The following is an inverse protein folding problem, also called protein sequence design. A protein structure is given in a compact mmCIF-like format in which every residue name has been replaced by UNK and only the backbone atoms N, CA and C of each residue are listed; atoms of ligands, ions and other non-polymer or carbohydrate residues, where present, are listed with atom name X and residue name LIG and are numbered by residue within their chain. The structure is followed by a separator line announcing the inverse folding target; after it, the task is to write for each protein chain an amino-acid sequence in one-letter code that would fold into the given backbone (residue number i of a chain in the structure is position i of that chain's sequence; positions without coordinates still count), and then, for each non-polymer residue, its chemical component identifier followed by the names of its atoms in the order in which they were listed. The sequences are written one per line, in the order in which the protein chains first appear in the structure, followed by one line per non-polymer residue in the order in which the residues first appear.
data_IF_702943690024
#
_entry.id   IF_702943690024
#
_cell.length_a   1.000
_cell.length_b   1.000
_cell.length_c   1.000
_cell.angle_alpha   90.00
_cell.angle_beta   90.00
_cell.angle_gamma   90.00
#
_symmetry.space_group_name_H-M   'P 1'
#
loop_
_entity.id
_entity.type
_entity.pdbx_description
1 polymer ?
#
# COMPACT_ATOMS: atom_id res chain seq x y z
N UNK A 1 8.11 3.71 -11.03
CA UNK A 1 7.26 3.52 -9.74
C UNK A 1 7.42 4.95 -8.77
N UNK A 2 6.36 5.34 -8.57
CA UNK A 2 6.52 6.71 -8.02
C UNK A 2 5.88 6.26 -6.63
N UNK A 3 5.82 6.95 -5.45
CA UNK A 3 5.61 6.61 -4.35
C UNK A 3 5.10 8.03 -3.92
N UNK A 4 3.41 8.14 -3.46
CA UNK A 4 3.39 9.34 -2.85
C UNK A 4 2.78 9.43 -1.36
N UNK A 5 3.23 9.86 -0.84
CA UNK A 5 3.02 10.46 0.73
C UNK A 5 1.87 11.33 0.81
N UNK A 6 0.73 11.26 0.98
CA UNK A 6 -0.14 12.38 0.99
C UNK A 6 -0.98 12.82 2.50
N UNK A 7 0.24 12.54 3.29
CA UNK A 7 0.25 12.81 4.80
C UNK A 7 0.50 14.27 5.17
N UNK A 8 0.17 15.18 5.42
CA UNK A 8 1.04 16.30 5.24
C UNK A 8 1.70 16.66 6.57
N UNK A 9 1.13 15.66 8.18
CA UNK A 9 1.32 16.71 9.19
C UNK A 9 2.64 15.70 9.59
N UNK A 10 3.08 14.49 9.30
CA UNK A 10 3.94 13.88 9.71
C UNK A 10 5.40 14.71 9.75
N UNK A 11 6.43 13.89 11.03
CA UNK A 11 7.68 14.43 10.60
C UNK A 11 8.73 13.58 9.45
N UNK A 12 9.60 14.62 8.85
CA UNK A 12 10.38 13.98 7.76
C UNK A 12 10.92 12.79 7.98
N UNK A 13 11.57 12.82 8.85
CA UNK A 13 12.22 11.62 9.03
C UNK A 13 11.30 9.89 9.28
N UNK A 14 9.63 10.52 9.54
CA UNK A 14 8.95 9.24 9.63
C UNK A 14 8.49 9.10 7.95
N UNK A 15 8.43 10.27 7.37
CA UNK A 15 7.63 9.93 5.99
C UNK A 15 8.69 9.27 5.17
N UNK A 16 10.09 9.37 5.56
CA UNK A 16 10.85 8.59 4.85
C UNK A 16 10.66 6.94 5.16
N UNK A 17 10.92 7.14 6.55
CA UNK A 17 10.52 5.90 7.09
C UNK A 17 9.47 5.04 6.27
N UNK A 18 8.30 5.49 6.43
CA UNK A 18 6.88 5.26 5.27
C UNK A 18 7.52 4.67 3.87
N UNK A 19 8.13 5.88 3.14
CA UNK A 19 8.31 5.32 2.43
C UNK A 19 9.33 4.61 1.89
N UNK A 20 10.24 3.86 2.99
CA UNK A 20 11.06 2.64 2.93
C UNK A 20 10.57 1.28 2.85
N UNK A 21 9.34 1.80 3.67
CA UNK A 21 8.69 0.37 4.41
C UNK A 21 7.51 0.12 3.06
N UNK A 22 7.02 0.77 2.58
CA UNK A 22 6.59 1.12 1.09
C UNK A 22 7.04 0.06 -0.06
N UNK A 23 8.72 1.23 -0.10
CA UNK A 23 9.23 0.39 -1.27
C UNK A 23 10.02 -0.61 -1.29
N UNK A 24 10.37 -1.02 0.07
CA UNK A 24 10.76 -2.63 0.17
C UNK A 24 9.44 -3.79 0.07
N UNK A 25 8.74 -3.37 0.50
CA UNK A 25 7.65 -3.86 0.52
C UNK A 25 7.18 -4.49 -0.74
N UNK A 26 6.65 -3.83 -1.67
CA UNK A 26 6.26 -3.41 -3.53
C UNK A 26 7.57 -3.62 -4.49
N UNK A 27 9.00 -3.72 -4.03
CA UNK A 27 10.30 -3.23 -5.02
C UNK A 27 10.03 -4.51 -6.02
N UNK A 28 9.60 -5.74 -5.34
CA UNK A 28 9.88 -6.71 -5.83
C UNK A 28 8.41 -6.70 -7.80
N UNK A 29 8.01 -5.78 -7.30
CA UNK A 29 6.98 -5.94 -8.36
C UNK A 29 7.15 -4.25 -9.25
N UNK A 30 7.87 -3.88 -8.83
CA UNK A 30 8.43 -2.57 -9.43
C UNK A 30 7.87 -2.26 -10.95
N UNK A 31 8.47 -3.15 -12.07
CA UNK A 31 7.80 -3.23 -13.08
C UNK A 31 6.62 -3.72 -13.86
N UNK A 32 5.91 -3.91 -12.90
CA UNK A 32 4.15 -4.04 -12.99
C UNK A 32 3.28 -2.58 -12.41
N UNK A 33 3.97 -1.72 -11.37
CA UNK A 33 3.45 -0.94 -10.68
C UNK A 33 3.83 0.55 -11.62
N UNK A 34 2.93 1.17 -11.93
CA UNK A 34 2.73 2.39 -12.20
C UNK A 34 2.68 3.31 -10.81
N UNK A 35 2.25 3.63 -10.24
CA UNK A 35 2.28 4.49 -9.25
C UNK A 35 1.66 3.50 -7.40
N UNK A 36 2.56 4.41 -6.21
CA UNK A 36 1.77 3.60 -5.16
C UNK A 36 1.38 5.32 -4.16
N UNK A 37 0.58 5.11 -3.95
CA UNK A 37 0.23 6.52 -2.90
C UNK A 37 -0.02 6.01 -1.31
N UNK A 38 0.28 6.52 -0.75
CA UNK A 38 -0.30 6.23 0.95
C UNK A 38 -0.55 7.43 1.85
N UNK A 39 -1.46 6.92 2.16
CA UNK A 39 -2.33 8.20 2.67
C UNK A 39 -2.45 7.70 4.55
N UNK A 40 -1.99 8.87 5.16
CA UNK A 40 -2.25 8.47 7.03
C UNK A 40 -3.48 9.45 7.35
N UNK A 41 -4.34 9.20 7.82
CA UNK A 41 -5.30 9.76 8.75
C UNK A 41 -6.15 9.29 9.78
N UNK A 42 -5.98 10.38 10.58
CA UNK A 42 -6.25 10.77 11.62
C UNK A 42 -7.43 10.31 12.00
N UNK A 43 -8.17 8.85 12.67
CA UNK A 43 -9.64 8.62 12.62
C UNK A 43 -10.18 9.24 13.94
N UNK A 44 -9.76 9.19 14.85
CA UNK A 44 -10.22 9.75 16.20
C UNK A 44 -11.21 10.81 16.20
N UNK A 45 -12.48 10.23 17.12
CA UNK A 45 -12.98 11.09 17.23
C UNK A 45 -13.09 12.23 18.51
N UNK A 46 -13.99 12.98 18.21
CA UNK A 46 -13.90 13.91 19.97
C UNK A 46 -14.14 13.13 20.76
N UNK A 47 -13.90 12.29 21.14
CA UNK A 47 -13.42 11.15 22.65
C UNK A 47 -12.41 11.04 22.91
N UNK A 48 -11.52 11.43 21.73
CA UNK A 48 -10.01 11.20 21.92
C UNK A 48 -9.75 9.27 21.27
N UNK A 49 -8.77 8.83 21.96
CA UNK A 49 -8.40 7.96 21.12
C UNK A 49 -7.34 8.57 20.05
N UNK A 50 -6.28 7.31 19.70
CA UNK A 50 -5.53 7.58 18.61
C UNK A 50 -5.33 6.69 17.60
N UNK A 51 -6.31 6.49 16.96
CA UNK A 51 -6.75 5.79 15.78
C UNK A 51 -5.55 6.36 14.45
N UNK A 52 -5.21 5.75 13.86
CA UNK A 52 -4.24 6.14 12.73
C UNK A 52 -5.27 5.10 10.93
N UNK A 53 -5.84 5.92 10.27
CA UNK A 53 -6.15 5.10 9.55
C UNK A 53 -4.84 5.03 8.29
N UNK A 54 -4.15 4.26 7.96
CA UNK A 54 -3.65 3.87 6.41
C UNK A 54 -3.95 3.12 5.55
N UNK A 55 -4.19 3.62 4.08
CA UNK A 55 -4.24 3.58 2.81
C UNK A 55 -3.14 3.61 2.13
N UNK A 56 -3.00 2.24 1.17
CA UNK A 56 -2.33 2.11 0.17
C UNK A 56 -3.00 1.53 -0.93
N UNK A 57 -2.94 2.70 -2.23
CA UNK A 57 -3.43 2.75 -3.15
C UNK A 57 -2.01 2.07 -4.22
N UNK A 58 -2.13 0.97 -5.24
CA UNK A 58 -1.44 0.72 -6.15
C UNK A 58 -2.56 0.56 -7.61
N UNK A 59 -1.55 1.40 -8.34
CA UNK A 59 -2.08 1.83 -9.77
C UNK A 59 -1.06 0.63 -10.09
N UNK A 60 -1.56 -0.42 -11.35
CA UNK A 60 -0.39 -1.37 -11.99
C UNK A 60 -0.84 -1.09 -13.27
N UNK A 61 0.49 -0.91 -14.33
CA UNK A 61 0.42 -1.25 -16.12
C UNK A 61 -0.41 -1.62 -16.71
N UNK A 62 -0.96 -2.71 -15.77
CA UNK A 62 -2.52 -3.41 -16.52
C UNK A 62 -3.64 -2.24 -16.33
N UNK A 63 -3.40 -1.60 -15.41
CA UNK A 63 -5.18 -0.63 -15.39
C UNK A 63 -5.49 -1.06 -14.05
N UNK A 64 -5.22 -2.02 -13.23
CA UNK A 64 -5.81 -2.23 -12.25
C UNK A 64 -5.65 -1.28 -10.86
N UNK A 65 -6.27 -1.47 -10.05
CA UNK A 65 -5.92 -0.42 -8.73
C UNK A 65 -6.20 -1.56 -7.25
N UNK A 66 -5.50 -1.41 -6.81
CA UNK A 66 -5.22 -2.38 -5.19
C UNK A 66 -5.90 -1.13 -4.54
N UNK A 67 -5.72 -1.44 -3.47
CA UNK A 67 -6.10 -0.51 -2.25
C UNK A 67 -6.27 -1.63 -0.82
N UNK A 68 -5.90 -0.87 0.04
CA UNK A 68 -5.56 -1.81 1.22
C UNK A 68 -5.68 -0.69 2.16
N UNK A 69 -6.21 -0.83 3.36
CA UNK A 69 -6.74 0.40 4.58
C UNK A 69 -6.13 -0.91 5.67
N UNK A 70 -5.64 -0.36 6.53
CA UNK A 70 -5.24 -0.51 8.01
C UNK A 70 -5.41 0.61 8.91
N UNK A 71 -6.02 0.47 10.48
CA UNK A 71 -6.06 1.09 11.49
C UNK A 71 -4.62 0.65 12.72
N UNK A 72 -4.03 1.67 12.61
CA UNK A 72 -3.30 1.22 14.26
C UNK A 72 -3.01 2.30 15.17
N UNK A 73 -2.72 2.02 16.11
CA UNK A 73 -2.87 3.41 17.10
C UNK A 73 -1.42 4.20 16.66
N UNK A 74 -0.44 3.54 16.33
CA UNK A 74 1.11 3.93 15.35
C UNK A 74 1.06 4.29 14.28
N UNK A 75 0.98 5.31 13.59
CA UNK A 75 1.14 5.12 11.84
C UNK A 75 2.12 4.51 11.04
N UNK A 76 3.46 4.05 11.86
CA UNK A 76 4.90 3.25 11.06
C UNK A 76 3.92 1.71 11.27
N UNK A 77 3.14 1.38 12.54
CA UNK A 77 3.03 0.02 12.55
C UNK A 77 1.66 -0.34 10.98
N UNK A 78 0.13 0.68 11.31
CA UNK A 78 -0.57 0.62 10.22
C UNK A 78 -0.01 0.66 8.62
N UNK A 79 1.28 1.31 8.94
CA UNK A 79 1.89 1.33 7.52
C UNK A 79 2.78 -0.23 6.99
N UNK A 80 3.36 -0.63 8.02
CA UNK A 80 4.25 -1.94 7.81
C UNK A 80 2.69 -2.94 7.34
N UNK A 81 1.57 -3.17 8.26
CA UNK A 81 0.46 -4.08 7.82
C UNK A 81 0.27 -3.95 7.01
N UNK A 82 0.22 -2.76 6.59
CA UNK A 82 -0.71 -2.22 4.87
C UNK A 82 0.07 -2.72 4.31
N UNK A 83 1.67 -2.25 4.49
CA UNK A 83 2.55 -2.81 3.23
C UNK A 83 2.51 -4.57 2.74
N UNK A 84 2.33 -5.09 3.79
CA UNK A 84 2.60 -6.45 3.76
C UNK A 84 1.23 -6.99 3.53
N UNK A 85 0.08 -6.45 3.37
CA UNK A 85 -1.21 -6.87 3.09
C UNK A 85 -0.62 -6.69 1.32
N UNK A 86 -0.56 -5.47 1.43
CA UNK A 86 -0.47 -5.10 -0.20
C UNK A 86 0.22 -5.98 -1.21
N UNK A 87 1.83 -6.38 -0.72
CA UNK A 87 2.93 -7.17 -1.40
C UNK A 87 1.95 -8.60 -1.76
N UNK A 88 0.94 -9.34 -0.91
CA UNK A 88 0.36 -10.70 -0.77
C UNK A 88 -0.92 -10.03 -2.08
N UNK A 89 -1.49 -9.04 -1.68
CA UNK A 89 -2.40 -8.84 -2.76
C UNK A 89 -2.01 -8.36 -4.11
N UNK A 90 -0.79 -7.95 -4.60
CA UNK A 90 -0.53 -7.76 -5.79
C UNK A 90 0.00 -9.13 -6.21
N UNK A 91 0.92 -10.11 -5.71
CA UNK A 91 1.30 -11.39 -5.85
C UNK A 91 0.03 -11.76 -6.19
N UNK A 92 -0.51 -12.03 -6.16
CA UNK A 92 -2.02 -12.74 -6.17
C UNK A 92 -2.68 -12.20 -7.15
N UNK A 93 -2.60 -11.11 -7.75
CA UNK A 93 -3.06 -10.03 -8.74
C UNK A 93 -2.71 -11.07 -10.29
N UNK A 94 -0.75 -10.96 -9.55
CA UNK A 94 -0.66 -10.93 -10.77
C UNK A 94 -0.27 -12.52 -10.93
N UNK A 95 -0.02 -13.77 -10.34
CA UNK A 95 -0.34 -14.68 -10.21
C UNK A 95 -2.09 -15.22 -10.90
N UNK A 96 -2.74 -14.65 -11.08
CA UNK A 96 -4.61 -14.70 -11.63
C UNK A 96 -4.23 -14.62 -13.02
N UNK A 97 -3.34 -13.60 -13.37
CA UNK A 97 -2.94 -12.86 -14.54
C UNK A 97 -2.34 -14.18 -15.71
N UNK A 98 -1.54 -14.38 -14.86
CA UNK A 98 -0.66 -15.17 -15.43
C UNK A 98 -1.60 -17.05 -15.85
N UNK A 99 -2.11 -17.72 -14.71
CA UNK A 99 -2.81 -18.33 -15.33
C UNK A 99 -3.75 -18.75 -15.70
N UNK A 100 -4.38 -17.06 -15.89
CA UNK A 100 -5.26 -17.48 -17.48
C UNK A 100 -4.64 -17.83 -18.35
N UNK A 101 -3.85 -17.53 -19.28
CA UNK A 101 -3.92 -17.89 -20.86
C UNK A 101 -3.94 -19.44 -20.42
N UNK A 102 -3.26 -20.41 -19.23
CA UNK A 102 -2.57 -21.78 -19.15
C UNK A 102 -4.05 -22.37 -19.82
N UNK A 103 -5.45 -21.38 -18.32
CA UNK A 103 -6.65 -22.08 -18.18
C UNK A 103 -7.43 -22.81 -19.82
N UNK A 104 -7.17 -21.51 -20.76
CA UNK A 104 -8.09 -21.57 -21.50
C UNK A 104 -7.54 -22.45 -22.65
N UNK A 105 -6.52 -23.27 -22.73
CA UNK A 105 -5.89 -24.21 -23.77
C UNK A 105 -6.15 -25.53 -23.53
N UNK A 106 -6.71 -26.18 -22.52
CA UNK A 106 -6.90 -27.19 -21.74
C UNK A 106 -8.59 -27.57 -23.12
#
# INVERSE_FOLDING_TARGET
MTIRNLTGKLPEADQESIARLVDFAVSRFESDIDAVQVTLRDTNGPKGGVDQECRILVSLKDGARLNVKETQLHPLAGVAKAADRMSHVIARRLERRREIPHVRFS
#
